data_IF_352679803728
#
_entry.id   IF_352679803728
#
_cell.length_a   1.000
_cell.length_b   1.000
_cell.length_c   1.000
_cell.angle_alpha   90.00
_cell.angle_beta   90.00
_cell.angle_gamma   90.00
#
_symmetry.space_group_name_H-M   'P 1'
#
loop_
_entity.id
_entity.type
_entity.pdbx_description
1 polymer ?
#
# COMPACT_ATOMS: atom_id res chain seq x y z
N UNK A 1 -9.29 19.75 -26.05
CA UNK A 1 -8.44 18.84 -25.10
C UNK A 1 -6.59 19.11 -25.55
N UNK A 2 -5.94 19.30 -23.91
CA UNK A 2 -4.62 19.46 -24.02
C UNK A 2 -4.24 18.80 -23.08
N UNK A 3 -2.99 18.40 -23.20
CA UNK A 3 -2.02 17.28 -22.18
C UNK A 3 -1.17 18.19 -21.34
N UNK A 4 -1.13 18.70 -20.65
CA UNK A 4 0.32 19.75 -19.78
C UNK A 4 1.00 18.64 -19.05
N UNK A 5 2.07 18.56 -19.33
CA UNK A 5 3.39 17.91 -18.44
C UNK A 5 3.53 18.81 -17.38
N UNK A 6 3.55 18.66 -15.92
CA UNK A 6 3.76 19.59 -15.07
C UNK A 6 4.89 18.71 -14.11
N UNK A 7 5.49 19.00 -13.28
CA UNK A 7 6.94 19.09 -12.47
C UNK A 7 5.99 19.17 -11.12
N UNK A 8 6.30 18.70 -9.89
CA UNK A 8 6.03 19.55 -8.13
C UNK A 8 6.30 20.77 -7.82
N UNK A 9 7.60 21.44 -8.64
CA UNK A 9 7.93 22.91 -8.57
C UNK A 9 7.31 23.62 -9.47
N UNK A 10 6.70 22.86 -10.03
CA UNK A 10 5.93 24.29 -10.97
C UNK A 10 5.12 24.62 -10.77
N UNK A 11 4.63 26.08 -11.18
CA UNK A 11 3.81 26.96 -10.42
C UNK A 11 2.62 26.42 -10.89
N UNK A 12 2.13 25.51 -12.32
CA UNK A 12 1.22 25.24 -12.74
C UNK A 12 0.21 23.78 -12.06
N UNK A 13 1.62 23.10 -11.01
CA UNK A 13 1.21 22.02 -10.21
C UNK A 13 -0.28 22.31 -9.47
N UNK A 14 -0.57 23.00 -9.20
CA UNK A 14 -2.02 23.29 -8.64
C UNK A 14 -3.13 22.23 -9.71
N UNK A 15 -3.45 22.53 -11.13
CA UNK A 15 -4.04 22.31 -11.85
C UNK A 15 -4.14 20.94 -11.63
N UNK A 16 -3.22 20.52 -11.17
CA UNK A 16 -2.68 18.37 -10.92
C UNK A 16 -4.12 18.29 -9.42
N UNK A 17 -3.90 18.80 -8.46
CA UNK A 17 -5.15 19.30 -7.41
C UNK A 17 -6.34 19.54 -7.90
N UNK A 18 -6.45 20.15 -8.80
CA UNK A 18 -7.81 20.64 -9.04
C UNK A 18 -8.76 19.94 -10.31
N UNK A 19 -7.80 18.77 -10.48
CA UNK A 19 -8.54 17.75 -10.76
C UNK A 19 -9.72 17.23 -9.87
N UNK A 20 -9.23 16.90 -8.97
CA UNK A 20 -9.97 16.47 -7.72
C UNK A 20 -11.08 16.74 -7.70
N UNK A 21 -11.44 18.06 -7.47
CA UNK A 21 -12.76 19.11 -7.62
C UNK A 21 -13.83 18.58 -8.69
N UNK A 22 -13.18 17.98 -10.06
CA UNK A 22 -13.89 17.97 -10.52
C UNK A 22 -14.29 16.58 -10.88
N UNK A 23 -14.18 15.59 -9.52
CA UNK A 23 -14.37 14.26 -9.61
C UNK A 23 -15.21 13.69 -8.67
N UNK A 24 -14.73 14.35 -7.19
CA UNK A 24 -15.42 13.98 -5.68
C UNK A 24 -15.67 14.95 -5.33
N UNK A 25 -16.76 14.68 -4.17
CA UNK A 25 -17.46 15.58 -3.88
C UNK A 25 -16.36 16.45 -2.77
N UNK A 26 -16.33 17.58 -1.80
CA UNK A 26 -15.95 18.48 -1.30
C UNK A 26 -15.29 17.92 -0.16
N UNK A 27 -15.63 17.05 0.73
CA UNK A 27 -15.18 16.13 1.63
C UNK A 27 -14.49 14.84 0.90
N UNK A 28 -14.55 14.58 -0.25
CA UNK A 28 -13.82 13.62 -0.72
C UNK A 28 -12.34 14.27 -0.93
N UNK A 29 -12.71 15.34 -1.63
CA UNK A 29 -11.12 16.27 -2.07
C UNK A 29 -10.14 16.29 -0.45
N UNK A 30 -10.84 16.65 0.28
CA UNK A 30 -10.22 17.08 1.46
C UNK A 30 -9.43 15.51 1.95
N UNK A 31 -10.21 14.41 1.76
CA UNK A 31 -9.67 12.90 1.69
C UNK A 31 -7.95 12.96 0.73
N UNK A 32 -8.66 12.96 -0.59
CA UNK A 32 -7.57 12.46 -1.71
C UNK A 32 -6.27 13.45 -1.52
N UNK A 33 -6.67 14.87 -1.37
CA UNK A 33 -5.53 15.82 -1.15
C UNK A 33 -4.67 15.72 0.17
N UNK A 34 -4.51 14.36 1.18
CA UNK A 34 -3.82 14.05 1.95
C UNK A 34 -3.36 12.77 1.12
N UNK A 35 -3.28 12.38 -0.06
CA UNK A 35 -2.56 11.44 -0.60
C UNK A 35 -0.90 12.17 -0.84
N UNK A 36 -0.40 11.40 -0.59
CA UNK A 36 0.93 11.99 -0.96
C UNK A 36 1.61 11.64 -1.96
N UNK A 37 2.09 11.78 -3.26
CA UNK A 37 2.69 12.08 -4.82
C UNK A 37 3.84 11.59 -4.37
N UNK A 38 4.63 10.32 -4.05
CA UNK A 38 5.91 9.68 -3.88
C UNK A 38 6.59 10.78 -5.13
N UNK A 39 7.66 10.98 -4.27
CA UNK A 39 8.77 11.94 -5.50
C UNK A 39 10.10 10.63 -6.10
N UNK A 40 9.86 9.41 -5.04
CA UNK A 40 10.65 8.48 -5.61
C UNK A 40 10.95 8.21 -6.89
N UNK A 41 11.29 7.72 -7.91
CA UNK A 41 10.96 7.37 -9.39
C UNK A 41 9.95 8.08 -9.73
N UNK A 42 9.80 9.51 -9.54
CA UNK A 42 8.45 10.41 -10.46
C UNK A 42 9.32 10.58 -11.60
N UNK A 43 8.63 10.81 -12.58
CA UNK A 43 9.07 11.36 -13.97
C UNK A 43 8.20 12.33 -13.96
N UNK A 44 6.97 12.44 -13.85
CA UNK A 44 6.45 14.09 -14.14
C UNK A 44 4.91 13.56 -13.82
N UNK A 45 4.10 14.65 -13.84
CA UNK A 45 2.72 14.59 -13.53
C UNK A 45 2.29 15.19 -15.13
N UNK A 46 1.25 14.17 -15.62
CA UNK A 46 0.66 14.55 -16.40
C UNK A 46 -0.94 15.36 -16.02
N UNK A 47 -1.57 16.40 -16.72
CA UNK A 47 -2.93 16.76 -16.39
C UNK A 47 -3.62 17.06 -18.12
N UNK A 48 -4.74 16.95 -18.15
CA UNK A 48 -5.25 16.81 -19.41
C UNK A 48 -6.79 17.58 -19.14
N UNK A 49 -6.50 19.03 -19.61
CA UNK A 49 -7.62 19.94 -19.85
C UNK A 49 -8.64 20.21 -20.79
N UNK A 50 -9.87 20.37 -20.72
CA UNK A 50 -10.90 20.89 -21.71
C UNK A 50 -11.15 22.29 -21.30
N UNK A 51 -10.56 22.72 -22.72
CA UNK A 51 -11.01 24.65 -22.65
C UNK A 51 -10.77 25.26 -21.37
N UNK A 52 -9.02 24.84 -20.75
CA UNK A 52 -8.74 25.38 -19.59
C UNK A 52 -9.18 24.29 -18.18
N UNK A 53 -10.32 23.68 -18.01
CA UNK A 53 -10.38 23.38 -16.99
C UNK A 53 -9.89 21.73 -16.89
N UNK A 54 -8.99 21.59 -15.56
CA UNK A 54 -8.38 20.21 -15.57
C UNK A 54 -9.74 19.36 -15.35
N UNK A 55 -9.27 17.86 -16.35
CA UNK A 55 -10.27 17.08 -16.19
C UNK A 55 -9.54 15.55 -16.39
N UNK A 56 -8.53 15.20 -16.34
CA UNK A 56 -7.72 14.06 -16.18
C UNK A 56 -6.65 14.23 -15.04
N UNK A 57 -5.53 13.43 -14.49
CA UNK A 57 -4.73 13.27 -13.86
C UNK A 57 -3.79 12.21 -13.68
N UNK A 58 -2.54 11.81 -14.21
CA UNK A 58 -1.79 11.00 -13.46
C UNK A 58 -0.46 11.49 -13.10
N UNK A 59 0.49 10.42 -12.19
CA UNK A 59 1.67 10.93 -11.86
C UNK A 59 2.87 9.68 -12.65
N UNK A 60 3.66 10.04 -13.61
CA UNK A 60 4.32 8.91 -14.34
C UNK A 60 5.72 8.83 -13.76
N UNK A 61 6.18 7.65 -13.51
CA UNK A 61 7.16 6.96 -12.65
C UNK A 61 8.23 5.84 -13.09
N UNK A 62 9.29 6.25 -13.31
CA UNK A 62 10.40 5.51 -14.10
C UNK A 62 11.19 4.84 -12.88
N UNK A 63 10.70 3.47 -12.38
CA UNK A 63 11.50 2.72 -11.32
C UNK A 63 12.35 2.25 -12.46
N UNK A 64 13.81 1.99 -12.14
CA UNK A 64 14.61 1.38 -12.84
C UNK A 64 14.40 -0.38 -12.45
N UNK A 65 13.93 -0.41 -11.27
CA UNK A 65 14.04 -2.15 -10.87
C UNK A 65 12.44 -2.47 -11.61
N UNK A 66 11.72 -2.20 -11.83
CA UNK A 66 10.31 -2.51 -12.10
C UNK A 66 10.27 -3.11 -13.04
N UNK A 67 10.08 -4.48 -13.46
CA UNK A 67 10.01 -5.62 -14.68
C UNK A 67 8.75 -6.02 -14.38
N UNK A 68 8.25 -6.25 -15.35
CA UNK A 68 7.07 -7.55 -15.54
C UNK A 68 7.79 -8.53 -17.26
N UNK A 69 7.13 -9.59 -16.91
CA UNK A 69 7.87 -10.72 -17.85
C UNK A 69 8.96 -10.20 -18.52
N UNK A 70 10.25 -10.10 -17.37
CA UNK A 70 11.21 -9.66 -17.36
C UNK A 70 11.68 -8.14 -18.62
N UNK A 71 10.92 -7.32 -18.69
CA UNK A 71 10.94 -6.44 -19.28
C UNK A 71 11.12 -4.97 -18.39
N UNK A 72 11.32 -3.78 -18.75
CA UNK A 72 11.29 -3.31 -18.38
C UNK A 72 9.55 -2.14 -17.77
N UNK A 73 9.48 -2.15 -17.15
CA UNK A 73 7.77 -1.44 -17.06
C UNK A 73 7.82 -0.04 -15.80
N UNK A 74 7.53 1.04 -16.68
CA UNK A 74 6.82 2.18 -16.28
C UNK A 74 5.18 1.85 -15.38
N UNK A 75 5.23 2.62 -14.52
CA UNK A 75 3.66 2.84 -13.83
C UNK A 75 3.19 4.20 -13.66
N UNK A 76 2.28 4.42 -13.31
CA UNK A 76 0.90 5.06 -13.37
C UNK A 76 0.11 5.03 -12.08
N UNK A 77 1.15 6.09 -11.02
CA UNK A 77 -0.23 6.66 -9.96
C UNK A 77 -1.10 7.78 -9.78
N UNK A 78 -1.75 7.75 -9.10
CA UNK A 78 -2.85 8.97 -8.81
C UNK A 78 -4.00 9.15 -10.19
N UNK A 79 -4.04 7.86 -11.12
CA UNK A 79 -4.79 7.95 -11.89
C UNK A 79 -6.33 8.71 -12.09
N UNK A 80 -7.02 9.59 -12.38
CA UNK A 80 -8.18 10.19 -11.36
C UNK A 80 -8.78 10.62 -13.16
N UNK A 81 -9.69 10.69 -13.57
CA UNK A 81 -10.03 11.31 -14.27
C UNK A 81 -12.16 11.53 -14.30
N UNK A 82 -12.80 12.57 -14.34
CA UNK A 82 -14.07 12.08 -14.91
C UNK A 82 -14.18 11.03 -15.63
N UNK A 83 -15.85 11.10 -15.22
CA UNK A 83 -16.49 9.59 -16.22
C UNK A 83 -16.27 9.73 -17.83
N UNK A 84 -15.61 10.65 -18.13
CA UNK A 84 -15.25 10.49 -19.89
C UNK A 84 -14.31 9.79 -20.31
N UNK A 85 -14.46 8.47 -20.99
CA UNK A 85 -13.49 7.60 -21.51
C UNK A 85 -12.95 8.37 -22.36
N UNK A 86 -12.45 9.66 -23.15
CA UNK A 86 -12.25 9.72 -23.74
C UNK A 86 -10.79 11.14 -23.16
N UNK A 87 -11.11 11.41 -22.24
CA UNK A 87 -10.30 12.36 -21.75
C UNK A 87 -9.19 11.46 -20.57
N UNK A 88 -9.66 10.01 -20.07
CA UNK A 88 -8.41 8.80 -19.66
C UNK A 88 -7.49 8.34 -20.71
N UNK A 89 -8.51 8.11 -22.24
CA UNK A 89 -7.22 7.35 -23.00
C UNK A 89 -6.70 8.26 -23.39
N UNK A 90 -7.17 9.57 -23.73
CA UNK A 90 -5.83 10.69 -24.05
C UNK A 90 -4.81 10.99 -23.10
N UNK A 91 -5.34 10.81 -21.93
CA UNK A 91 -4.36 11.04 -20.61
C UNK A 91 -3.49 9.59 -21.11
N UNK A 92 -3.61 8.47 -21.01
CA UNK A 92 -3.30 7.01 -20.90
C UNK A 92 -1.94 6.94 -22.34
N UNK A 93 -2.88 7.33 -23.28
CA UNK A 93 -1.75 7.61 -24.58
C UNK A 93 -1.04 8.50 -24.48
N UNK A 94 -0.83 9.45 -24.05
CA UNK A 94 0.55 10.36 -23.66
C UNK A 94 1.67 9.99 -22.58
N UNK A 95 0.97 9.29 -21.84
CA UNK A 95 1.83 8.13 -20.49
C UNK A 95 2.64 7.51 -21.22
N UNK A 96 1.65 6.46 -22.31
CA UNK A 96 2.56 4.99 -22.61
C UNK A 96 3.67 5.94 -23.73
N UNK A 97 3.46 6.78 -24.44
CA UNK A 97 3.95 7.32 -25.67
C UNK A 97 5.34 7.51 -24.94
N UNK A 98 5.12 8.66 -23.78
CA UNK A 98 6.33 8.88 -23.14
C UNK A 98 7.53 7.80 -22.54
N UNK A 99 6.63 6.84 -21.76
CA UNK A 99 7.04 5.42 -21.19
C UNK A 99 7.84 4.62 -22.65
N UNK A 100 7.23 4.78 -23.55
CA UNK A 100 7.90 4.00 -25.07
C UNK A 100 8.92 4.46 -25.50
N UNK A 101 9.18 6.70 -25.10
CA UNK A 101 10.19 6.58 -26.18
C UNK A 101 11.29 7.13 -24.82
N UNK A 102 11.36 6.33 -23.45
CA UNK A 102 11.87 5.70 -22.68
C UNK A 102 12.49 4.39 -22.54
N UNK A 103 12.22 3.89 -23.57
CA UNK A 103 12.32 2.15 -23.96
C UNK A 103 11.39 1.23 -23.00
N UNK A 104 10.67 1.91 -21.85
CA UNK A 104 9.81 0.88 -21.61
C UNK A 104 8.89 -0.22 -22.06
N UNK A 105 8.47 -1.40 -21.84
CA UNK A 105 7.63 -2.14 -22.68
C UNK A 105 6.05 -2.37 -21.99
N UNK A 106 6.55 -1.93 -21.20
CA UNK A 106 5.00 -2.07 -19.77
C UNK A 106 4.97 -0.64 -19.37
N UNK A 107 3.56 -0.33 -19.09
CA UNK A 107 2.84 0.47 -18.15
C UNK A 107 2.24 0.11 -17.05
N UNK A 108 2.27 -0.07 -15.81
CA UNK A 108 1.74 -0.43 -15.25
C UNK A 108 0.84 0.04 -14.20
N UNK A 109 -0.30 0.13 -13.68
CA UNK A 109 -1.45 1.10 -13.15
C UNK A 109 -2.70 0.30 -12.97
N UNK A 110 -3.15 1.26 -11.39
CA UNK A 110 -2.37 2.15 -10.61
C UNK A 110 -1.13 1.66 -9.71
N UNK A 111 -0.19 1.94 -10.00
CA UNK A 111 0.91 1.83 -8.93
C UNK A 111 1.57 3.60 -8.97
N UNK A 112 1.73 3.94 -7.61
CA UNK A 112 2.71 5.23 -7.60
C UNK A 112 4.03 4.61 -7.41
N UNK A 113 4.75 4.26 -8.45
CA UNK A 113 6.61 3.93 -8.36
C UNK A 113 6.68 3.13 -8.10
N UNK A 114 6.22 2.48 -6.90
CA UNK A 114 6.39 0.85 -6.57
C UNK A 114 5.30 0.46 -5.54
N UNK A 115 5.30 -1.17 -4.88
CA UNK A 115 4.27 -1.86 -4.22
C UNK A 115 4.43 -1.32 -2.31
N UNK A 116 5.79 -0.68 -2.53
CA UNK A 116 5.79 0.30 -1.10
C UNK A 116 4.05 1.38 -1.13
N UNK A 117 3.87 1.95 -2.23
CA UNK A 117 3.10 3.25 -1.77
C UNK A 117 1.89 2.65 -2.55
N UNK A 118 0.89 3.83 -2.92
CA UNK A 118 -0.55 3.46 -3.51
C UNK A 118 -0.35 2.37 -5.13
N UNK A 119 -1.20 1.22 -4.58
CA UNK A 119 -0.67 -0.16 -6.11
C UNK A 119 -1.71 -0.80 -6.53
N UNK A 120 -3.18 -0.35 -6.52
CA UNK A 120 -4.42 -0.92 -6.60
C UNK A 120 -5.28 0.11 -6.53
N UNK A 121 -6.72 -0.63 -7.08
CA UNK A 121 -8.09 -0.11 -7.75
C UNK A 121 -8.93 -1.19 -6.61
N UNK A 122 -9.72 -0.75 -5.96
CA UNK A 122 -10.78 -1.56 -5.10
C UNK A 122 -11.53 -2.26 -6.16
N UNK A 123 -12.20 -3.66 -6.41
CA UNK A 123 -13.19 -3.99 -7.06
C UNK A 123 -14.34 -3.52 -6.08
N UNK A 124 -14.56 -3.17 -5.16
CA UNK A 124 -15.52 -3.23 -4.33
C UNK A 124 -15.45 -1.96 -3.31
N UNK A 125 -16.16 -0.83 -3.62
CA UNK A 125 -16.54 0.25 -2.97
C UNK A 125 -17.44 0.41 -1.61
N UNK A 126 -18.32 -0.98 -1.86
CA UNK A 126 -19.38 -0.95 -0.89
C UNK A 126 -19.35 -0.98 0.83
N UNK A 127 -17.99 -1.68 0.89
CA UNK A 127 -17.16 -1.89 1.96
C UNK A 127 -16.86 -0.53 2.84
N UNK A 128 -16.94 -0.50 4.02
CA UNK A 128 -16.54 1.36 4.23
C UNK A 128 -15.12 1.18 4.27
N UNK A 129 -14.31 2.20 3.79
CA UNK A 129 -13.29 2.57 3.41
C UNK A 129 -12.17 2.47 5.03
N UNK A 130 -11.48 1.78 5.05
CA UNK A 130 -10.72 1.60 6.16
C UNK A 130 -9.15 2.59 6.13
N UNK A 131 -8.38 3.01 7.55
CA UNK A 131 -7.01 3.31 7.14
C UNK A 131 -6.28 2.79 6.17
N UNK A 132 -5.28 3.50 5.40
CA UNK A 132 -4.36 2.59 4.59
C UNK A 132 -5.14 2.32 3.23
N UNK A 133 -6.22 1.96 2.88
CA UNK A 133 -6.70 1.97 2.00
C UNK A 133 -7.27 3.16 1.45
N UNK A 134 -7.22 2.95 -0.09
CA UNK A 134 -7.50 4.05 -1.02
C UNK A 134 -8.69 4.34 -1.58
N UNK A 135 -9.29 6.07 -1.55
CA UNK A 135 -10.68 6.37 -2.01
C UNK A 135 -9.96 5.88 -3.46
N UNK A 136 -11.06 5.39 -4.09
CA UNK A 136 -11.15 5.62 -6.22
C UNK A 136 -12.95 5.57 -6.39
N UNK A 137 -13.36 5.78 -7.54
CA UNK A 137 -14.44 5.85 -8.05
C UNK A 137 -14.67 4.14 -8.66
N UNK A 138 -15.82 3.64 -8.54
CA UNK A 138 -15.99 2.18 -8.62
C UNK A 138 -15.84 2.25 -10.13
N UNK A 139 -16.10 2.87 -11.15
CA UNK A 139 -15.82 2.86 -12.78
C UNK A 139 -14.75 3.31 -12.87
N UNK A 140 -13.75 3.32 -12.08
CA UNK A 140 -12.26 3.61 -12.66
C UNK A 140 -11.30 1.77 -13.42
N UNK A 141 -12.54 0.66 -12.63
CA UNK A 141 -11.79 -0.15 -13.27
C UNK A 141 -12.43 -0.58 -14.60
N UNK A 142 -13.38 -0.23 -14.91
CA UNK A 142 -13.94 -0.19 -16.09
C UNK A 142 -13.75 0.91 -17.14
N UNK A 143 -13.03 1.65 -16.74
CA UNK A 143 -12.43 2.75 -17.63
C UNK A 143 -10.91 2.05 -17.83
N UNK A 144 -10.50 1.80 -17.15
CA UNK A 144 -8.97 1.29 -17.03
C UNK A 144 -8.55 0.25 -18.25
N UNK A 145 -9.67 -0.64 -18.21
CA UNK A 145 -10.23 -1.54 -18.98
C UNK A 145 -10.16 -1.28 -20.92
N UNK A 146 -11.72 -0.57 -21.01
CA UNK A 146 -11.48 0.58 -22.25
C UNK A 146 -10.26 1.11 -22.67
N UNK A 147 -9.46 1.62 -21.81
CA UNK A 147 -8.24 2.19 -21.84
C UNK A 147 -6.74 0.78 -22.92
N UNK A 148 -7.26 -0.34 -22.53
CA UNK A 148 -6.54 -1.33 -23.04
C UNK A 148 -5.44 -1.54 -22.01
N UNK A 149 -5.75 -1.70 -20.65
CA UNK A 149 -5.19 -2.39 -19.59
C UNK A 149 -5.65 -3.61 -19.28
N UNK A 150 -5.07 -4.63 -18.95
CA UNK A 150 -5.36 -5.71 -18.32
C UNK A 150 -4.94 -6.22 -16.94
N UNK A 151 -5.84 -6.73 -16.05
CA UNK A 151 -5.71 -7.21 -15.20
C UNK A 151 -4.41 -8.15 -14.62
N UNK A 152 -3.71 -7.70 -14.34
CA UNK A 152 -1.98 -8.76 -14.05
C UNK A 152 -2.14 -9.10 -12.82
N UNK A 153 -2.43 -8.95 -11.90
CA UNK A 153 -2.73 -9.52 -10.64
C UNK A 153 -3.82 -9.13 -9.48
N UNK A 154 -4.96 -9.75 -8.66
CA UNK A 154 -5.75 -9.56 -7.98
C UNK A 154 -5.49 -9.57 -6.55
N UNK A 155 -5.83 -8.57 -5.71
CA UNK A 155 -5.68 -8.82 -4.23
C UNK A 155 -7.10 -8.56 -3.66
N UNK A 156 -6.91 -9.39 -2.03
CA UNK A 156 -8.33 -9.45 -0.79
C UNK A 156 -7.70 -8.58 0.11
N UNK A 157 -8.66 -8.03 0.51
CA UNK A 157 -8.53 -7.74 2.22
C UNK A 157 -9.95 -8.54 2.73
N UNK A 158 -9.67 -9.18 3.54
CA UNK A 158 -10.40 -10.07 4.61
C UNK A 158 -10.97 -9.35 6.00
N UNK A 159 -11.95 -9.05 6.41
CA UNK A 159 -12.48 -8.64 7.88
C UNK A 159 -13.27 -10.03 8.49
N UNK A 160 -13.34 -10.30 10.26
CA UNK A 160 -14.18 -10.75 10.42
C UNK A 160 -14.46 -10.11 12.25
N UNK A 161 -15.44 -10.40 12.48
CA UNK A 161 -16.46 -9.76 13.59
C UNK A 161 -15.74 -10.79 14.75
N UNK A 162 -15.55 -12.00 14.45
CA UNK A 162 -14.98 -13.27 15.45
C UNK A 162 -14.03 -13.04 15.92
N UNK A 163 -13.89 -12.03 17.10
CA UNK A 163 -12.47 -11.72 17.93
C UNK A 163 -12.13 -12.70 18.62
N UNK A 164 -13.09 -13.66 19.07
CA UNK A 164 -12.70 -14.77 19.42
C UNK A 164 -12.30 -15.83 19.34
N UNK A 165 -12.12 -16.05 17.51
CA UNK A 165 -11.64 -16.96 17.12
C UNK A 165 -10.42 -17.30 17.64
N UNK A 166 -10.20 -18.55 17.55
CA UNK A 166 -8.68 -19.72 17.58
C UNK A 166 -8.38 -20.49 16.62
N UNK A 167 -7.43 -20.18 16.09
CA UNK A 167 -6.47 -21.03 15.45
C UNK A 167 -6.52 -22.34 15.62
N UNK A 168 -7.17 -23.83 14.87
CA UNK A 168 -6.70 -24.80 15.16
C UNK A 168 -5.75 -25.53 16.42
N UNK A 169 -4.95 -25.32 15.62
CA UNK A 169 -3.76 -25.79 15.65
C UNK A 169 -2.85 -25.14 16.50
N UNK A 170 -3.26 -24.08 17.19
CA UNK A 170 -2.87 -22.89 18.22
C UNK A 170 -2.05 -24.26 19.43
N UNK A 171 -2.62 -24.98 20.37
CA UNK A 171 -2.24 -25.56 20.91
C UNK A 171 -0.83 -26.67 20.78
N UNK A 172 -0.82 -26.79 19.79
CA UNK A 172 0.24 -27.44 18.94
C UNK A 172 1.64 -26.59 19.00
N UNK A 173 1.31 -25.50 18.24
CA UNK A 173 2.23 -24.56 17.40
C UNK A 173 2.55 -24.06 19.34
N UNK A 174 2.17 -23.33 19.63
CA UNK A 174 2.68 -22.91 21.14
C UNK A 174 3.24 -23.52 21.84
N UNK A 175 3.27 -25.22 21.86
CA UNK A 175 4.22 -25.76 22.40
C UNK A 175 5.54 -26.23 21.75
N UNK A 176 5.47 -25.94 20.20
CA UNK A 176 6.30 -26.32 19.37
C UNK A 176 6.81 -25.15 19.13
N UNK A 177 6.62 -23.44 18.92
CA UNK A 177 7.21 -22.65 18.92
C UNK A 177 8.14 -22.11 20.99
N UNK A 178 7.62 -22.68 22.24
CA UNK A 178 8.04 -22.25 22.94
C UNK A 178 9.38 -23.39 23.25
N UNK A 179 9.32 -24.97 23.00
CA UNK A 179 9.84 -25.92 23.15
C UNK A 179 11.48 -25.47 22.13
N UNK A 180 11.14 -24.56 20.90
CA UNK A 180 12.48 -24.31 19.68
C UNK A 180 12.72 -23.18 20.91
N UNK A 181 12.42 -22.09 21.80
CA UNK A 181 12.72 -20.93 22.47
C UNK A 181 12.76 -19.91 21.76
N UNK A 182 11.22 -19.83 20.89
CA UNK A 182 10.76 -18.78 20.20
C UNK A 182 10.23 -17.67 20.96
N UNK A 183 10.48 -16.51 20.83
CA UNK A 183 9.88 -15.12 22.28
C UNK A 183 8.82 -14.67 21.65
N UNK A 184 8.12 -13.95 21.32
CA UNK A 184 7.20 -13.16 20.71
C UNK A 184 7.29 -12.04 22.32
N UNK A 185 7.37 -10.68 21.34
CA UNK A 185 7.41 -9.24 22.23
C UNK A 185 6.90 -8.24 21.80
N UNK A 186 6.58 -7.66 22.25
CA UNK A 186 6.14 -6.11 21.90
C UNK A 186 7.00 -5.42 21.38
N UNK A 187 6.73 -4.78 20.25
CA UNK A 187 7.67 -3.09 19.83
C UNK A 187 6.96 -1.99 20.56
N UNK A 188 7.45 -1.40 21.79
CA UNK A 188 7.01 -0.28 22.88
C UNK A 188 7.43 0.85 21.71
N UNK A 189 6.51 1.77 21.76
CA UNK A 189 6.15 3.34 21.11
C UNK A 189 7.59 3.88 21.33
N UNK A 190 8.27 3.55 22.55
CA UNK A 190 9.26 4.68 23.18
C UNK A 190 10.57 4.56 21.91
N UNK A 191 10.61 2.41 21.64
CA UNK A 191 11.81 2.34 20.83
C UNK A 191 11.36 2.30 19.73
N UNK A 192 10.16 2.37 18.88
CA UNK A 192 9.32 2.35 17.69
C UNK A 192 10.28 2.66 16.78
N UNK A 193 11.11 3.83 16.91
CA UNK A 193 11.74 4.36 15.95
C UNK A 193 13.20 3.28 15.95
N UNK A 194 13.43 3.10 16.88
CA UNK A 194 15.26 2.75 17.57
C UNK A 194 14.87 1.23 16.39
N UNK A 195 13.10 0.68 16.05
CA UNK A 195 13.46 -1.18 15.74
C UNK A 195 13.38 -0.84 14.35
N UNK A 196 12.97 0.27 13.78
CA UNK A 196 12.65 0.48 12.60
C UNK A 196 14.21 -0.01 11.27
N UNK A 197 15.31 0.62 11.49
CA UNK A 197 16.40 -0.12 11.01
C UNK A 197 16.00 -1.71 10.88
N UNK A 198 15.92 -2.84 12.00
CA UNK A 198 15.97 -3.88 12.30
C UNK A 198 14.42 -4.47 11.40
N UNK A 199 13.41 -3.97 11.23
CA UNK A 199 12.31 -4.44 10.23
C UNK A 199 12.76 -4.06 9.11
N UNK A 200 13.40 -3.05 8.84
CA UNK A 200 13.73 -2.93 7.14
C UNK A 200 14.59 -4.26 7.02
N UNK A 201 15.43 -4.56 7.79
CA UNK A 201 16.59 -5.83 7.02
C UNK A 201 15.84 -7.13 6.78
N UNK A 202 14.63 -7.42 8.08
CA UNK A 202 13.69 -8.19 8.33
C UNK A 202 12.78 -8.48 7.05
N UNK A 203 11.86 -7.31 6.78
CA UNK A 203 10.79 -6.74 5.58
C UNK A 203 11.36 -6.82 4.40
N UNK A 204 12.33 -6.08 4.02
CA UNK A 204 12.75 -6.45 2.69
C UNK A 204 13.56 -7.84 2.24
N UNK A 205 13.89 -8.44 3.03
CA UNK A 205 13.70 -9.92 2.70
C UNK A 205 12.54 -10.68 2.84
N UNK A 206 11.56 -10.36 3.55
CA UNK A 206 10.84 -10.97 3.48
C UNK A 206 9.82 -10.75 2.34
N UNK A 207 9.44 -9.51 1.73
CA UNK A 207 8.75 -9.33 0.75
C UNK A 207 9.57 -9.78 -0.33
N UNK A 208 11.07 -9.46 -0.89
CA UNK A 208 11.50 -9.84 -1.98
C UNK A 208 11.33 -10.56 -3.09
N UNK A 209 9.82 -11.76 -2.90
CA UNK A 209 9.87 -12.22 -3.79
C UNK A 209 7.97 -12.21 -3.94
N UNK A 210 7.52 -11.16 -3.36
CA UNK A 210 6.18 -10.67 -3.74
C UNK A 210 6.28 -9.87 -5.27
N UNK A 211 5.22 -10.20 -5.83
CA UNK A 211 4.77 -9.49 -7.08
C UNK A 211 5.32 -8.53 -7.01
N UNK A 212 5.89 -7.84 -8.94
CA UNK A 212 6.66 -6.43 -8.27
C UNK A 212 7.29 -5.63 -7.68
N UNK A 213 7.63 -6.89 -6.70
CA UNK A 213 8.27 -6.12 -5.37
C UNK A 213 9.48 -5.21 -6.14
N UNK A 214 9.98 -4.04 -5.74
CA UNK A 214 11.20 -3.17 -6.14
C UNK A 214 11.89 -3.16 -4.66
N UNK A 215 13.21 -2.92 -4.45
CA UNK A 215 13.70 -2.66 -3.40
C UNK A 215 13.41 -0.79 -3.07
N UNK A 216 13.54 -0.68 -1.51
CA UNK A 216 13.33 0.43 -1.50
C UNK A 216 14.48 0.96 -0.33
N UNK A 217 14.98 2.41 -0.56
CA UNK A 217 15.97 3.06 0.61
C UNK A 217 15.11 2.58 2.08
N UNK A 218 16.31 2.12 3.15
CA UNK A 218 16.28 2.66 4.54
C UNK A 218 16.10 3.31 4.87
N UNK A 219 16.47 4.72 4.33
CA UNK A 219 15.70 5.82 4.58
C UNK A 219 14.46 5.98 4.78
N UNK A 220 14.35 5.68 3.30
CA UNK A 220 12.68 6.17 3.16
C UNK A 220 12.02 5.45 3.90
N UNK A 221 12.24 3.71 3.98
CA UNK A 221 11.36 3.36 4.82
C UNK A 221 11.17 3.49 6.13
N UNK A 222 12.14 3.97 6.76
CA UNK A 222 12.06 4.81 8.36
C UNK A 222 11.37 6.01 8.12
N UNK A 223 11.41 7.07 7.25
CA UNK A 223 10.59 8.05 7.20
C UNK A 223 9.24 7.97 7.03
N UNK A 224 8.66 6.62 5.54
CA UNK A 224 7.68 5.97 6.03
C UNK A 224 7.09 5.43 6.76
N UNK A 225 7.94 5.07 8.09
CA UNK A 225 6.83 4.21 8.79
C UNK A 225 7.28 5.04 9.86
N UNK A 226 7.63 5.93 10.32
CA UNK A 226 8.02 6.76 11.58
C UNK A 226 6.46 7.55 11.29
N UNK A 227 5.99 7.54 10.59
CA UNK A 227 4.45 8.41 10.58
C UNK A 227 3.28 7.51 11.67
N UNK A 228 3.80 6.26 11.31
CA UNK A 228 2.59 5.11 11.87
C UNK A 228 2.97 5.47 13.44
N UNK A 229 4.53 6.16 13.94
CA UNK A 229 4.24 6.37 15.68
C UNK A 229 3.37 6.59 16.19
N UNK A 230 2.51 7.49 15.76
CA UNK A 230 1.01 7.87 16.96
C UNK A 230 -0.26 6.84 17.01
N UNK A 231 0.26 5.49 16.00
CA UNK A 231 -0.50 4.83 16.29
C UNK A 231 -0.18 3.35 16.59
N UNK A 232 0.77 3.48 17.05
CA UNK A 232 1.53 2.19 17.68
C UNK A 232 0.86 1.70 18.82
N UNK A 233 0.52 0.45 18.73
CA UNK A 233 0.26 -0.04 20.53
C UNK A 233 1.03 -1.22 20.49
N UNK A 234 1.52 -1.49 21.41
CA UNK A 234 2.39 -2.53 21.76
C UNK A 234 1.05 -3.80 22.21
N UNK A 235 0.33 -3.53 22.43
CA UNK A 235 -0.38 -5.11 22.25
C UNK A 235 -0.71 -5.15 20.63
N UNK A 236 -0.48 -5.17 19.76
CA UNK A 236 -0.94 -5.34 18.72
C UNK A 236 0.25 -4.89 17.06
N UNK A 237 1.60 -4.62 17.92
CA UNK A 237 2.83 -4.36 16.97
C UNK A 237 3.55 -5.44 17.80
N UNK A 238 3.83 -6.53 17.22
CA UNK A 238 4.28 -7.98 18.06
C UNK A 238 5.38 -8.34 16.68
N UNK A 239 6.62 -8.66 17.62
CA UNK A 239 7.97 -9.39 17.17
C UNK A 239 7.95 -10.75 17.77
N UNK A 240 8.59 -11.42 16.85
CA UNK A 240 8.72 -13.02 17.22
C UNK A 240 10.42 -13.10 16.69
N UNK A 241 11.51 -13.27 18.05
CA UNK A 241 12.57 -13.87 17.93
C UNK A 241 12.73 -15.42 18.02
N UNK A 242 14.48 -15.46 17.45
CA UNK A 242 14.30 -17.36 17.68
C UNK A 242 14.99 -17.58 19.00
N UNK A 243 15.63 -18.33 19.16
CA UNK A 243 16.47 -18.61 20.78
C UNK A 243 18.27 -17.80 20.35
N UNK A 244 18.34 -17.45 19.43
CA UNK A 244 19.38 -16.58 19.07
C UNK A 244 19.44 -15.08 18.88
N UNK A 245 18.21 -14.78 19.31
CA UNK A 245 17.56 -13.36 19.33
C UNK A 245 17.39 -12.71 17.74
N UNK A 246 17.33 -13.70 16.88
CA UNK A 246 16.90 -13.38 15.28
C UNK A 246 15.94 -12.57 14.95
N UNK A 247 15.13 -11.84 14.62
CA UNK A 247 14.15 -11.76 14.07
C UNK A 247 13.73 -12.43 12.84
N UNK A 248 12.31 -13.25 13.37
CA UNK A 248 11.65 -14.45 12.68
C UNK A 248 9.75 -13.89 12.75
N UNK A 249 9.47 -13.02 13.17
CA UNK A 249 8.15 -12.71 12.70
C UNK A 249 7.62 -11.63 13.05
N UNK A 250 7.01 -10.78 12.40
CA UNK A 250 6.11 -9.36 12.65
C UNK A 250 4.55 -9.46 12.56
N UNK A 251 3.88 -9.34 13.18
CA UNK A 251 2.46 -8.53 12.98
C UNK A 251 2.51 -6.87 13.52
N UNK A 252 2.67 -5.76 12.15
CA UNK A 252 2.26 -4.58 12.69
C UNK A 252 0.60 -4.32 12.26
N UNK A 253 -0.21 -4.33 13.28
CA UNK A 253 -1.50 -4.03 13.28
C UNK A 253 -1.67 -2.31 13.67
N UNK A 254 -2.63 -1.46 13.06
CA UNK A 254 -2.70 -0.45 13.77
C UNK A 254 -3.93 0.02 14.13
N UNK A 255 -4.79 0.66 14.70
CA UNK A 255 -6.29 0.71 14.84
C UNK A 255 -6.49 1.54 13.23
N UNK A 256 -8.23 1.64 12.70
CA UNK A 256 -8.30 2.15 11.79
C UNK A 256 -9.36 3.07 12.91
N UNK A 257 -8.56 4.17 12.26
CA UNK A 257 -8.74 5.72 12.71
C UNK A 257 -10.25 6.53 12.20
N UNK A 258 -10.38 5.86 10.82
CA UNK A 258 -11.61 6.01 10.19
C UNK A 258 -13.18 5.62 10.61
N UNK A 259 -13.01 4.31 11.43
CA UNK A 259 -14.60 3.86 11.73
C UNK A 259 -14.53 4.62 13.11
N UNK A 260 -14.97 5.49 12.94
CA UNK A 260 -15.64 6.70 14.60
C UNK A 260 -16.10 5.75 15.23
N UNK A 261 -17.71 4.71 14.91
CA UNK A 261 -18.83 3.73 15.26
C UNK A 261 -18.27 2.70 16.00
N UNK A 262 -17.63 1.74 15.83
CA UNK A 262 -16.37 0.86 16.29
C UNK A 262 -15.52 0.60 16.11
N UNK A 263 -14.37 -0.20 17.17
CA UNK A 263 -13.38 -0.19 17.62
C UNK A 263 -12.78 -1.29 16.28
N UNK A 264 -11.69 -0.99 15.19
CA UNK A 264 -11.00 -2.13 14.26
C UNK A 264 -9.40 -1.73 13.93
N UNK A 265 -9.34 -3.15 14.44
CA UNK A 265 -8.07 -3.39 13.95
C UNK A 265 -7.63 -3.56 12.85
N UNK A 266 -6.75 -2.87 11.76
CA UNK A 266 -6.34 -3.09 10.96
C UNK A 266 -5.25 -4.16 11.17
N UNK A 267 -4.91 -5.30 10.19
CA UNK A 267 -3.43 -5.91 9.93
C UNK A 267 -2.57 -5.63 8.70
N UNK A 268 -1.79 -4.45 9.14
CA UNK A 268 -1.50 -3.52 8.02
C UNK A 268 -0.46 -4.28 7.72
N UNK A 269 0.64 -5.20 8.00
CA UNK A 269 1.75 -5.69 8.04
C UNK A 269 1.98 -7.24 8.45
N UNK A 270 1.76 -8.72 8.28
CA UNK A 270 2.27 -9.40 8.60
C UNK A 270 3.18 -10.41 8.06
N UNK A 271 4.36 -10.74 7.92
CA UNK A 271 5.92 -11.03 7.75
C UNK A 271 5.91 -12.24 9.02
N UNK A 272 6.56 -13.78 7.99
CA UNK A 272 7.51 -14.79 8.81
C UNK A 272 8.68 -14.74 7.78
N UNK A 273 9.71 -15.04 8.35
CA UNK A 273 10.82 -16.02 7.84
C UNK A 273 10.11 -17.15 7.32
N UNK A 274 10.76 -17.36 5.45
CA UNK A 274 10.12 -18.38 4.92
C UNK A 274 10.14 -19.50 5.26
N UNK A 275 11.56 -20.11 5.88
CA UNK A 275 12.03 -20.99 6.37
C UNK A 275 11.25 -22.20 6.82
N UNK A 276 10.95 -23.63 6.60
CA UNK A 276 10.26 -24.29 6.74
C UNK A 276 10.10 -24.57 8.39
N UNK A 277 11.68 -24.07 9.22
CA UNK A 277 11.07 -24.27 10.72
C UNK A 277 10.26 -23.34 11.31
N UNK A 278 9.81 -22.29 10.75
CA UNK A 278 8.87 -21.45 11.18
C UNK A 278 7.41 -21.39 10.47
N UNK A 279 7.20 -22.72 10.05
CA UNK A 279 5.54 -22.84 9.42
C UNK A 279 4.74 -23.23 10.54
N UNK A 280 3.76 -22.15 10.32
CA UNK A 280 2.78 -21.93 11.43
C UNK A 280 2.78 -20.88 12.14
N UNK A 281 4.29 -20.15 12.31
CA UNK A 281 4.70 -18.51 12.76
C UNK A 281 3.42 -17.81 13.01
N UNK A 282 3.18 -17.39 11.93
CA UNK A 282 2.02 -16.94 11.39
C UNK A 282 0.75 -16.71 12.56
N UNK A 283 -0.30 -18.08 12.37
CA UNK A 283 -0.74 -18.19 12.66
C UNK A 283 -1.07 -18.29 14.20
N UNK A 284 0.22 -18.48 15.06
CA UNK A 284 0.56 -18.67 16.28
C UNK A 284 0.80 -17.44 16.63
N UNK A 285 1.27 -16.65 16.21
CA UNK A 285 1.38 -14.80 16.34
C UNK A 285 0.61 -14.44 16.22
N UNK A 286 -0.48 -14.85 15.24
CA UNK A 286 -2.05 -14.14 14.66
C UNK A 286 -2.62 -14.42 15.87
N UNK A 287 -2.70 -15.54 16.81
CA UNK A 287 -3.49 -15.64 17.95
C UNK A 287 -2.84 -15.03 18.78
N UNK A 288 -2.19 -14.09 18.93
CA UNK A 288 -2.01 -13.13 20.04
C UNK A 288 -2.68 -12.03 19.85
N UNK A 289 -2.33 -11.47 18.36
CA UNK A 289 -3.02 -10.39 18.39
C UNK A 289 -5.17 -10.60 18.01
N UNK A 290 -5.36 -11.90 18.01
CA UNK A 290 -6.91 -12.17 18.79
C UNK A 290 -7.16 -12.03 20.28
N UNK A 291 -5.89 -12.73 20.78
CA UNK A 291 -6.46 -12.89 22.39
C UNK A 291 -6.15 -11.30 23.02
N UNK A 292 -5.28 -10.47 22.23
CA UNK A 292 -5.21 -8.87 23.20
C UNK A 292 -6.11 -8.21 21.95
N UNK A 293 -6.84 -8.22 20.91
CA UNK A 293 -8.39 -7.94 20.64
C UNK A 293 -9.43 -7.77 21.16
N UNK A 294 -9.80 -8.70 21.80
CA UNK A 294 -10.79 -9.83 22.88
C UNK A 294 -10.39 -8.88 24.06
N UNK A 295 -9.31 -9.20 24.72
CA UNK A 295 -9.01 -8.73 25.70
C UNK A 295 -9.60 -6.73 25.71
N UNK A 296 -9.12 -6.30 25.13
CA UNK A 296 -9.46 -4.78 24.48
C UNK A 296 -11.16 -4.37 24.21
N UNK A 297 -11.66 -5.55 23.70
CA UNK A 297 -13.03 -5.13 23.67
C UNK A 297 -13.08 -4.76 22.15
N UNK A 298 -12.06 -5.17 20.93
CA UNK A 298 -12.19 -5.09 19.91
C UNK A 298 -13.73 -5.92 19.39
#
# INVERSE_FOLDING_TARGET
>A
MECIQISKEDRDFSLFGQVLEAIYTPEQVVFKSRESIPEQHLHTCLVITDRGKPIARTALYFNPDLKYKDHRAACIGSVESTHDTIALEFLISKAASLAREHGFSYLIGPMSGSTWEAYRFSFENHFPLFFTEQLQQEYYNDLMVQTGFETISEYFSSFTYDVAFRFPEFEALNRYFLDMGVQVSPILSEHYLDELPVLYEFLSRAFQRNFLYTPVSKEQFINKYSEFLPLVDPDYVLKANDAKGNLIGIYFCIPDIYNASEKTLIIKSAARNPGPGWRGLGHWMGQHIYDNALKKRF
#
